data_IF_468348184956
#
_entry.id   IF_468348184956
#
_cell.length_a   1.000
_cell.length_b   1.000
_cell.length_c   1.000
_cell.angle_alpha   90.00
_cell.angle_beta   90.00
_cell.angle_gamma   90.00
#
_symmetry.space_group_name_H-M   'P 1'
#
loop_
_entity.id
_entity.type
_entity.pdbx_description
1 polymer ?
#
# COMPACT_ATOMS: atom_id res chain seq x y z
N UNK A 1 2.37 -3.02 7.13
CA UNK A 1 2.17 -3.56 5.94
C UNK A 1 3.70 -4.15 5.77
N UNK A 2 3.57 -4.28 4.29
CA UNK A 2 4.96 -4.95 3.76
C UNK A 2 5.29 -4.03 2.73
N UNK A 3 6.71 -3.76 2.59
CA UNK A 3 7.28 -3.16 1.56
C UNK A 3 8.14 -3.52 0.77
N UNK A 4 8.46 -2.56 -0.63
CA UNK A 4 9.19 -3.00 -1.68
C UNK A 4 10.08 -2.42 -1.79
N UNK A 5 11.55 -2.30 -1.72
CA UNK A 5 12.57 -1.95 -1.94
C UNK A 5 13.20 -1.80 -3.37
N UNK A 6 12.81 -0.94 -4.45
CA UNK A 6 13.00 -0.93 -5.55
C UNK A 6 14.83 -0.08 -5.94
N UNK A 7 15.49 -0.81 -5.60
CA UNK A 7 16.91 -0.52 -5.89
C UNK A 7 17.52 -0.03 -7.18
N UNK A 8 17.41 1.20 -7.30
CA UNK A 8 18.93 1.38 -8.37
C UNK A 8 20.06 2.35 -7.90
N UNK A 9 20.98 2.18 -9.14
CA UNK A 9 22.07 3.01 -8.93
C UNK A 9 23.00 2.09 -9.87
N UNK A 10 24.34 2.78 -10.37
CA UNK A 10 25.30 2.94 -11.34
C UNK A 10 26.41 1.39 -11.06
N UNK A 11 27.04 1.18 -12.16
CA UNK A 11 28.01 0.05 -11.84
C UNK A 11 28.76 0.51 -10.79
N UNK A 12 29.43 -0.29 -10.24
CA UNK A 12 30.30 -0.11 -8.73
C UNK A 12 29.59 1.17 -7.14
N UNK A 13 28.45 1.15 -7.75
CA UNK A 13 28.21 1.83 -6.42
C UNK A 13 27.91 0.79 -4.86
N UNK A 14 27.96 -0.01 -4.84
CA UNK A 14 27.79 -1.06 -3.89
C UNK A 14 26.37 -1.65 -3.63
N UNK A 15 25.57 -2.25 -4.97
CA UNK A 15 24.16 -2.98 -5.13
C UNK A 15 24.41 -3.79 -4.58
N UNK A 16 25.92 -4.94 -4.93
CA UNK A 16 25.96 -6.45 -4.35
C UNK A 16 26.63 -6.62 -3.04
N UNK A 17 26.79 -5.13 -2.34
CA UNK A 17 27.39 -4.81 -0.93
C UNK A 17 25.86 -4.70 0.03
N UNK A 18 25.11 -4.10 -0.62
CA UNK A 18 23.86 -3.86 -0.23
C UNK A 18 23.01 -5.44 0.39
N UNK A 19 22.85 -5.73 -0.93
CA UNK A 19 22.32 -7.13 -0.81
C UNK A 19 23.15 -8.55 -0.10
N UNK A 20 24.36 -8.57 -0.20
CA UNK A 20 25.36 -9.16 1.05
C UNK A 20 25.22 -8.77 2.49
N UNK A 21 24.83 -7.58 2.92
CA UNK A 21 24.37 -6.73 3.92
C UNK A 21 23.20 -7.30 4.09
N UNK A 22 21.81 -7.64 3.79
CA UNK A 22 20.93 -7.62 4.05
C UNK A 22 20.69 -8.99 4.65
N UNK A 23 21.50 -9.84 3.29
CA UNK A 23 20.57 -11.54 3.39
C UNK A 23 22.18 -11.98 4.42
N UNK A 24 23.28 -11.52 5.00
CA UNK A 24 24.38 -12.03 6.07
C UNK A 24 24.13 -11.48 7.09
N UNK A 25 23.52 -10.48 7.20
CA UNK A 25 23.37 -9.80 9.01
C UNK A 25 22.44 -9.16 9.19
N UNK A 26 21.35 -9.09 8.46
CA UNK A 26 19.78 -8.83 8.67
C UNK A 26 19.00 -10.11 9.24
N UNK A 27 19.04 -11.19 9.14
CA UNK A 27 18.25 -12.06 9.52
C UNK A 27 16.99 -12.29 10.76
N UNK A 28 17.31 -11.17 11.11
CA UNK A 28 16.23 -10.67 12.78
C UNK A 28 15.17 -10.22 11.66
N UNK A 29 15.04 -9.81 10.50
CA UNK A 29 14.35 -9.39 9.39
C UNK A 29 13.89 -9.89 8.63
N UNK A 30 12.86 -10.17 8.75
CA UNK A 30 12.30 -10.89 7.10
C UNK A 30 11.97 -10.49 5.94
N UNK A 31 12.96 -10.81 5.26
CA UNK A 31 13.41 -10.32 4.27
C UNK A 31 13.47 -11.20 2.86
N UNK A 32 13.01 -10.92 1.85
CA UNK A 32 13.24 -11.49 0.62
C UNK A 32 13.78 -10.77 -0.33
N UNK A 33 14.80 -11.25 -1.56
CA UNK A 33 15.30 -10.64 -2.53
C UNK A 33 14.92 -11.04 -4.08
N UNK A 34 14.55 -10.88 -4.93
CA UNK A 34 13.59 -11.14 -5.89
C UNK A 34 14.91 -10.96 -6.97
N UNK A 35 14.94 -12.77 -7.67
CA UNK A 35 15.94 -13.18 -8.66
C UNK A 35 15.38 -12.44 -9.96
N UNK A 36 16.53 -12.68 -10.91
CA UNK A 36 16.04 -12.31 -12.17
C UNK A 36 16.67 -12.95 -13.59
N UNK A 37 15.71 -12.80 -14.65
CA UNK A 37 16.63 -13.66 -15.38
C UNK A 37 17.56 -12.60 -16.42
N UNK A 38 18.27 -12.63 -16.95
CA UNK A 38 19.18 -12.20 -17.67
C UNK A 38 19.53 -12.78 -18.99
N UNK A 39 19.74 -12.01 -20.26
CA UNK A 39 20.73 -12.36 -21.60
C UNK A 39 22.42 -12.21 -21.12
N UNK A 40 22.35 -11.57 -20.41
CA UNK A 40 24.15 -11.64 -20.24
C UNK A 40 24.80 -12.50 -19.95
N UNK A 41 26.01 -12.21 -20.70
CA UNK A 41 27.30 -13.43 -20.11
C UNK A 41 27.48 -13.56 -18.50
N UNK A 42 27.84 -14.75 -18.45
CA UNK A 42 28.20 -14.94 -16.78
C UNK A 42 29.59 -14.37 -16.66
N UNK A 43 29.79 -13.69 -15.81
CA UNK A 43 30.97 -13.30 -15.49
C UNK A 43 31.95 -13.93 -14.64
N UNK A 44 32.89 -14.34 -14.91
CA UNK A 44 34.08 -15.05 -13.99
C UNK A 44 34.05 -14.69 -12.69
N UNK A 45 33.88 -13.90 -12.14
CA UNK A 45 34.05 -13.14 -10.93
C UNK A 45 32.55 -13.59 -9.85
N UNK A 46 31.21 -13.88 -11.45
CA UNK A 46 29.52 -14.03 -10.46
C UNK A 46 29.70 -15.28 -10.39
N UNK A 47 30.66 -16.22 -10.93
CA UNK A 47 30.41 -17.77 -10.57
C UNK A 47 30.72 -18.31 -9.39
N UNK A 48 30.77 -17.78 -8.26
CA UNK A 48 31.61 -17.99 -7.20
C UNK A 48 30.65 -17.71 -6.05
N UNK A 49 29.32 -16.71 -6.48
CA UNK A 49 28.65 -16.43 -5.45
C UNK A 49 27.01 -16.42 -5.84
N UNK A 50 26.13 -17.08 -5.06
CA UNK A 50 24.45 -17.08 -5.28
C UNK A 50 24.15 -15.71 -5.92
N UNK A 51 23.77 -15.62 -7.07
CA UNK A 51 23.82 -14.18 -7.73
C UNK A 51 22.48 -14.61 -7.82
N UNK A 52 21.52 -13.15 -7.45
CA UNK A 52 20.24 -13.14 -8.16
C UNK A 52 19.76 -12.94 -9.30
N UNK A 53 20.74 -13.35 -10.29
CA UNK A 53 20.93 -13.58 -11.83
C UNK A 53 20.63 -14.71 -12.18
N UNK A 54 19.11 -15.30 -13.14
CA UNK A 54 19.39 -16.16 -13.70
C UNK A 54 19.98 -15.83 -15.29
N UNK A 55 21.11 -16.86 -15.97
CA UNK A 55 21.48 -16.39 -16.99
C UNK A 55 20.89 -17.40 -17.94
N UNK A 56 20.14 -16.71 -19.12
CA UNK A 56 19.72 -17.85 -20.45
C UNK A 56 19.59 -16.91 -21.42
N UNK A 57 19.93 -17.97 -22.55
CA UNK A 57 19.98 -17.08 -24.02
C UNK A 57 19.02 -16.28 -24.50
N UNK A 58 19.22 -15.75 -25.57
CA UNK A 58 17.77 -15.00 -25.89
C UNK A 58 16.98 -15.27 -26.29
N UNK A 59 16.89 -16.29 -27.11
CA UNK A 59 15.51 -17.32 -27.22
C UNK A 59 14.60 -18.30 -26.38
N UNK A 60 15.70 -18.06 -24.78
CA UNK A 60 15.13 -18.87 -23.90
C UNK A 60 14.22 -17.54 -23.04
N UNK A 61 14.63 -16.28 -22.66
CA UNK A 61 14.37 -15.18 -22.50
C UNK A 61 13.10 -14.44 -23.23
N UNK A 62 12.85 -14.63 -24.48
CA UNK A 62 11.79 -14.81 -25.02
C UNK A 62 10.31 -15.42 -25.34
N UNK A 63 11.19 -17.09 -25.17
CA UNK A 63 10.02 -17.99 -25.02
C UNK A 63 9.70 -17.33 -23.61
N UNK A 64 10.16 -17.49 -22.07
CA UNK A 64 10.22 -17.13 -20.98
C UNK A 64 8.96 -16.15 -21.27
N UNK A 65 8.78 -14.54 -21.42
CA UNK A 65 8.41 -13.73 -21.59
C UNK A 65 7.28 -13.99 -22.65
N UNK A 66 6.86 -14.84 -23.67
CA UNK A 66 5.88 -15.06 -24.27
C UNK A 66 5.18 -16.01 -23.10
N UNK A 67 5.59 -17.05 -22.59
CA UNK A 67 4.75 -17.94 -21.61
C UNK A 67 3.97 -16.91 -20.65
N UNK A 68 4.70 -16.11 -20.05
CA UNK A 68 4.33 -14.96 -19.20
C UNK A 68 3.92 -14.04 -19.72
N UNK A 69 3.40 -13.89 -20.46
CA UNK A 69 2.61 -12.41 -21.29
C UNK A 69 2.37 -11.37 -19.93
N UNK A 70 2.39 -10.18 -19.89
CA UNK A 70 1.47 -9.94 -19.05
C UNK A 70 1.59 -9.70 -17.26
N UNK A 71 2.00 -10.58 -17.28
CA UNK A 71 2.75 -11.68 -16.07
C UNK A 71 4.37 -11.60 -15.59
N UNK A 72 5.15 -10.36 -16.25
CA UNK A 72 6.25 -10.28 -16.36
C UNK A 72 6.99 -8.55 -16.45
N UNK A 73 7.56 -8.34 -15.55
CA UNK A 73 8.65 -7.34 -16.24
C UNK A 73 9.42 -7.46 -16.56
N UNK A 74 10.36 -7.02 -17.65
CA UNK A 74 10.84 -7.08 -18.24
C UNK A 74 11.60 -5.36 -18.79
N UNK A 75 13.05 -5.36 -18.90
CA UNK A 75 13.86 -3.94 -19.46
C UNK A 75 15.01 -4.34 -19.74
N UNK A 76 15.81 -3.40 -20.85
CA UNK A 76 16.90 -3.24 -21.47
C UNK A 76 17.52 -2.77 -20.24
N UNK A 77 19.35 -3.41 -20.38
CA UNK A 77 20.08 -2.62 -19.50
C UNK A 77 21.42 -2.91 -20.23
N UNK A 78 21.94 -1.93 -20.84
CA UNK A 78 23.73 -2.01 -21.08
C UNK A 78 23.40 -2.92 -22.42
N UNK A 79 22.29 -3.29 -23.80
CA UNK A 79 22.72 -3.61 -24.77
C UNK A 79 21.88 -5.55 -24.59
N UNK A 80 21.72 -5.95 -23.14
CA UNK A 80 21.18 -6.85 -22.79
C UNK A 80 19.72 -6.88 -22.00
N UNK A 81 18.87 -8.00 -22.00
CA UNK A 81 17.48 -8.31 -21.37
C UNK A 81 17.23 -8.54 -19.99
N UNK A 82 17.07 -7.87 -19.44
CA UNK A 82 16.73 -8.28 -18.26
C UNK A 82 15.15 -8.07 -17.12
N UNK A 83 14.67 -9.45 -16.63
CA UNK A 83 13.51 -9.56 -16.26
C UNK A 83 12.77 -10.65 -14.86
N UNK A 84 11.83 -10.19 -14.22
CA UNK A 84 11.14 -11.26 -13.88
C UNK A 84 9.84 -11.20 -13.74
N UNK A 85 9.29 -12.41 -12.60
CA UNK A 85 7.71 -12.26 -12.84
C UNK A 85 7.32 -11.68 -11.88
N UNK A 86 5.97 -11.23 -12.45
CA UNK A 86 5.19 -10.61 -11.12
C UNK A 86 4.60 -10.91 -10.35
N UNK A 87 4.56 -12.38 -10.39
CA UNK A 87 3.71 -13.18 -9.39
C UNK A 87 4.52 -13.62 -8.20
N UNK A 88 6.16 -13.60 -8.67
CA UNK A 88 6.60 -13.97 -7.56
C UNK A 88 7.21 -12.55 -6.72
N UNK A 89 6.95 -11.45 -7.37
CA UNK A 89 6.62 -10.47 -6.65
C UNK A 89 5.70 -9.77 -5.62
N UNK A 90 4.48 -10.36 -6.13
CA UNK A 90 3.08 -10.37 -5.56
C UNK A 90 3.42 -11.21 -4.61
N UNK A 91 4.08 -12.78 -4.21
CA UNK A 91 4.09 -13.37 -3.48
C UNK A 91 5.11 -13.62 -2.34
N UNK A 92 6.14 -12.67 -3.05
CA UNK A 92 7.29 -12.36 -1.69
C UNK A 92 6.48 -10.77 -0.80
N UNK A 93 6.18 -10.11 -1.69
CA UNK A 93 4.94 -9.14 -0.95
C UNK A 93 3.91 -9.24 0.12
N UNK A 94 3.28 -10.83 -0.05
CA UNK A 94 2.37 -11.16 0.55
C UNK A 94 3.00 -11.80 2.07
N UNK A 95 4.34 -12.47 1.85
CA UNK A 95 4.96 -13.79 2.26
C UNK A 95 6.03 -13.07 3.51
N UNK A 96 6.91 -11.68 2.91
CA UNK A 96 7.82 -10.75 3.75
C UNK A 96 6.96 -9.57 3.96
N UNK A 97 7.93 -9.18 5.25
CA UNK A 97 8.10 -7.56 5.24
C UNK A 97 8.24 -6.90 4.38
N UNK A 98 9.75 -7.24 4.04
CA UNK A 98 10.82 -6.60 3.18
C UNK A 98 10.96 -7.34 1.85
N UNK A 99 10.44 -6.90 0.65
CA UNK A 99 10.92 -7.05 -0.73
C UNK A 99 11.80 -6.37 -1.23
N UNK A 100 12.89 -6.55 -1.87
CA UNK A 100 14.12 -5.86 -2.55
C UNK A 100 14.18 -6.64 -4.05
N UNK A 101 14.42 -5.84 -5.03
CA UNK A 101 14.54 -5.77 -5.89
C UNK A 101 15.52 -4.54 -6.72
N UNK A 102 16.51 -5.44 -7.46
CA UNK A 102 17.45 -4.32 -8.14
C UNK A 102 16.84 -3.77 -9.45
N UNK A 103 16.17 -2.91 -10.27
CA UNK A 103 16.00 -2.29 -11.54
C UNK A 103 16.68 -1.29 -12.11
N UNK A 104 17.19 -1.28 -13.17
CA UNK A 104 17.66 -0.34 -13.96
C UNK A 104 17.40 0.36 -14.73
N UNK A 105 15.77 0.68 -14.25
CA UNK A 105 14.83 1.24 -15.32
C UNK A 105 13.87 2.02 -14.70
N UNK A 106 14.08 3.42 -14.79
CA UNK A 106 13.48 4.04 -14.35
C UNK A 106 11.62 4.10 -14.06
N UNK A 107 11.61 3.98 -15.61
CA UNK A 107 9.86 3.80 -16.51
C UNK A 107 9.93 2.79 -15.89
N UNK A 108 10.04 1.72 -15.48
CA UNK A 108 9.71 -0.01 -14.67
C UNK A 108 9.21 0.36 -13.13
N UNK A 109 10.27 1.07 -12.81
CA UNK A 109 10.17 1.29 -11.06
C UNK A 109 8.57 2.45 -10.85
N UNK A 110 8.94 3.27 -11.76
CA UNK A 110 7.20 4.55 -11.82
C UNK A 110 6.24 3.31 -11.78
N UNK A 111 6.09 2.40 -12.86
CA UNK A 111 5.14 1.73 -13.45
C UNK A 111 5.05 0.80 -12.29
N UNK A 112 6.06 -0.03 -11.53
CA UNK A 112 5.54 -0.93 -10.04
C UNK A 112 5.03 -0.08 -9.11
N UNK A 113 5.92 1.36 -8.86
CA UNK A 113 5.40 2.22 -7.64
C UNK A 113 3.49 2.46 -7.98
N UNK A 114 3.21 2.83 -9.09
CA UNK A 114 2.04 2.85 -9.20
C UNK A 114 0.97 1.23 -8.95
N UNK A 115 1.51 0.04 -9.73
CA UNK A 115 0.79 -0.71 -9.77
C UNK A 115 0.38 -1.98 -7.88
N UNK A 116 1.90 -0.94 -7.06
CA UNK A 116 1.73 -1.64 -5.56
C UNK A 116 1.41 -0.58 -4.68
N UNK A 117 0.99 0.64 -5.33
CA UNK A 117 0.83 1.80 -4.70
C UNK A 117 -0.31 1.45 -3.24
N UNK A 118 -1.07 0.54 -4.08
CA UNK A 118 -2.55 -0.15 -2.71
C UNK A 118 -2.12 -1.58 -1.78
N UNK A 119 -0.99 -2.03 -2.45
CA UNK A 119 -0.45 -3.00 -1.94
C UNK A 119 0.10 -3.52 -0.78
N UNK A 120 1.77 -2.47 -1.09
CA UNK A 120 3.02 -2.13 -0.39
C UNK A 120 2.95 -0.74 -0.43
N UNK A 121 4.30 -0.41 0.84
CA UNK A 121 5.19 0.86 0.59
C UNK A 121 6.05 0.38 -0.45
N UNK A 122 6.09 0.61 -1.58
CA UNK A 122 7.23 0.80 -2.92
C UNK A 122 7.87 2.12 -2.57
N UNK A 123 9.16 1.53 -2.17
CA UNK A 123 10.45 2.78 -2.12
C UNK A 123 11.40 2.93 -2.87
N UNK A 124 11.46 3.68 -3.65
CA UNK A 124 13.07 3.61 -4.74
C UNK A 124 13.95 3.93 -3.67
N UNK A 125 15.14 3.71 -3.80
CA UNK A 125 16.44 3.71 -3.63
C UNK A 125 17.51 3.99 -4.61
N UNK A 126 17.55 5.05 -4.52
CA UNK A 126 18.88 4.96 -5.68
C UNK A 126 19.87 5.37 -4.81
N UNK A 127 21.29 4.30 -5.55
CA UNK A 127 22.46 4.75 -4.70
C UNK A 127 23.47 5.21 -5.47
N UNK A 128 23.94 6.52 -5.22
CA UNK A 128 24.74 7.02 -5.65
C UNK A 128 26.24 6.85 -5.02
N UNK A 129 27.50 6.73 -5.68
CA UNK A 129 28.97 6.85 -5.77
C UNK A 129 29.58 7.53 -6.55
N UNK A 130 30.30 8.61 -6.21
CA UNK A 130 31.23 9.25 -7.25
C UNK A 130 32.29 8.67 -8.31
N UNK A 131 32.36 9.12 -9.28
CA UNK A 131 32.96 8.56 -10.47
C UNK A 131 34.11 7.95 -10.08
N UNK A 132 35.01 9.12 -9.46
CA UNK A 132 36.26 8.48 -8.96
C UNK A 132 36.16 7.43 -7.83
N UNK A 133 35.57 7.03 -6.85
CA UNK A 133 35.34 6.17 -5.85
C UNK A 133 34.94 4.78 -6.68
N UNK A 134 34.11 5.02 -7.69
CA UNK A 134 33.21 4.21 -8.48
C UNK A 134 34.66 3.49 -9.44
N UNK A 135 35.34 3.84 -9.84
CA UNK A 135 36.60 3.88 -10.56
C UNK A 135 37.62 3.26 -9.86
N UNK A 136 37.54 3.77 -8.45
CA UNK A 136 38.77 2.79 -7.42
C UNK A 136 38.09 1.64 -7.46
N UNK A 137 37.19 1.10 -7.33
CA UNK A 137 36.33 0.08 -6.58
C UNK A 137 36.26 -0.65 -7.85
N UNK A 138 35.77 -0.76 -9.41
CA UNK A 138 36.24 -1.53 -10.20
C UNK A 138 37.51 -1.98 -10.30
N UNK A 139 38.42 -0.86 -10.31
CA UNK A 139 40.26 -1.57 -10.41
C UNK A 139 39.99 -2.59 -9.19
N UNK A 140 39.51 -2.29 -8.59
CA UNK A 140 40.10 -3.09 -7.05
C UNK A 140 39.32 -4.30 -7.30
N UNK A 141 37.78 -4.69 -8.05
CA UNK A 141 37.39 -5.64 -8.63
C UNK A 141 38.11 -5.79 -9.77
N UNK A 142 38.95 -6.01 -9.76
CA UNK A 142 40.07 -6.12 -11.54
C UNK A 142 39.95 -5.98 -12.55
N UNK A 143 38.64 -5.16 -12.86
CA UNK A 143 38.64 -4.11 -14.15
C UNK A 143 39.38 -3.85 -14.68
N UNK A 144 39.64 -3.69 -16.36
CA UNK A 144 40.95 -3.56 -17.09
C UNK A 144 39.88 -1.77 -17.17
N UNK A 145 41.09 -1.11 -17.85
CA UNK A 145 40.55 0.07 -18.31
C UNK A 145 39.28 0.90 -19.07
N UNK A 146 39.64 -0.47 -20.56
CA UNK A 146 38.48 -0.11 -20.77
C UNK A 146 37.10 -0.65 -20.50
N UNK A 147 36.52 -1.71 -20.09
CA UNK A 147 35.68 -2.16 -18.91
C UNK A 147 35.42 -1.22 -18.14
N UNK A 148 36.28 -0.28 -17.42
CA UNK A 148 35.75 0.79 -16.55
C UNK A 148 35.40 1.51 -17.03
N UNK A 149 35.90 2.06 -18.26
CA UNK A 149 35.62 3.69 -19.14
C UNK A 149 34.04 3.20 -19.88
N UNK A 150 33.71 1.92 -20.05
CA UNK A 150 32.73 1.54 -20.82
C UNK A 150 31.59 1.68 -19.25
N UNK A 151 31.93 1.18 -18.62
CA UNK A 151 30.76 1.37 -17.24
C UNK A 151 30.06 2.41 -16.49
N UNK A 152 31.48 3.52 -16.94
CA UNK A 152 31.60 5.41 -16.55
C UNK A 152 30.68 5.59 -17.58
N UNK A 153 30.68 5.82 -18.76
CA UNK A 153 30.06 6.36 -19.72
C UNK A 153 28.68 6.33 -19.61
N UNK A 154 28.27 4.61 -18.74
CA UNK A 154 26.85 4.35 -19.03
C UNK A 154 26.13 5.17 -17.51
N UNK A 155 26.71 5.32 -16.87
CA UNK A 155 26.53 6.57 -15.56
C UNK A 155 26.26 7.41 -15.76
N UNK A 156 26.72 8.08 -16.97
CA UNK A 156 26.42 9.83 -17.38
C UNK A 156 25.31 9.80 -18.00
N UNK A 157 24.79 8.53 -18.43
CA UNK A 157 23.14 8.55 -18.49
C UNK A 157 22.34 8.12 -17.49
N UNK A 158 22.16 8.42 -16.18
CA UNK A 158 22.06 8.36 -15.26
C UNK A 158 21.95 9.52 -14.09
N UNK A 159 22.78 10.34 -14.08
CA UNK A 159 22.86 11.64 -13.22
C UNK A 159 22.05 12.50 -13.72
N UNK A 160 21.61 12.76 -14.86
CA UNK A 160 20.12 13.60 -15.06
C UNK A 160 18.67 13.21 -14.64
N UNK A 161 18.73 11.42 -14.74
CA UNK A 161 17.73 10.58 -14.00
C UNK A 161 17.28 11.06 -12.87
N UNK A 162 18.63 11.74 -11.30
CA UNK A 162 18.12 11.67 -10.34
C UNK A 162 18.78 13.00 -9.42
N UNK A 163 20.03 13.52 -10.24
CA UNK A 163 20.67 14.65 -9.89
C UNK A 163 20.06 16.02 -10.12
N UNK A 164 19.81 15.67 -11.75
CA UNK A 164 19.32 17.02 -12.60
C UNK A 164 17.76 17.57 -11.74
N UNK A 165 16.84 16.17 -11.66
CA UNK A 165 15.20 16.33 -11.44
C UNK A 165 15.39 15.78 -9.71
N UNK A 166 15.70 16.11 -8.57
CA UNK A 166 15.35 15.76 -7.95
C UNK A 166 13.87 15.25 -7.31
N UNK A 167 13.94 14.23 -6.93
CA UNK A 167 12.04 13.33 -7.06
C UNK A 167 12.30 13.03 -5.50
N UNK A 168 11.01 14.03 -4.62
CA UNK A 168 11.13 13.49 -3.37
C UNK A 168 10.10 12.08 -2.79
N UNK A 169 10.46 11.08 -3.82
CA UNK A 169 9.86 9.93 -3.73
C UNK A 169 11.33 9.13 -3.67
N UNK A 170 12.60 9.56 -4.18
CA UNK A 170 13.54 8.87 -4.20
C UNK A 170 14.63 8.76 -3.09
N UNK A 171 14.80 7.72 -2.57
CA UNK A 171 15.78 7.69 -1.47
C UNK A 171 17.25 7.74 -2.00
N UNK A 172 17.93 8.89 -1.75
CA UNK A 172 19.15 8.71 -2.53
C UNK A 172 20.09 8.18 -0.80
N UNK A 173 20.75 6.99 -1.38
CA UNK A 173 21.77 6.91 -0.40
C UNK A 173 23.31 7.01 -1.01
N UNK A 174 23.78 7.80 -0.54
CA UNK A 174 24.91 8.29 -0.68
C UNK A 174 26.38 7.05 0.08
N UNK A 175 26.87 6.14 -1.06
CA UNK A 175 28.13 5.60 -0.43
C UNK A 175 29.60 6.19 -1.40
N UNK A 176 30.07 6.15 0.14
CA UNK A 176 31.68 7.07 -0.02
C UNK A 176 32.40 6.45 0.22
N UNK A 177 32.02 4.87 0.17
CA UNK A 177 33.29 3.75 0.05
C UNK A 177 33.55 3.41 1.73
N UNK A 178 33.14 3.85 2.46
CA UNK A 178 32.68 3.17 4.13
C UNK A 178 32.03 2.37 3.90
N UNK A 179 32.44 1.07 4.36
CA UNK A 179 31.28 0.25 4.19
C UNK A 179 30.41 0.13 5.68
N UNK A 180 30.89 0.61 6.98
CA UNK A 180 30.24 0.59 8.26
C UNK A 180 29.10 1.74 7.89
N UNK A 181 29.68 2.91 7.15
CA UNK A 181 28.22 3.56 6.96
C UNK A 181 27.57 3.43 6.14
N UNK A 182 28.00 3.01 5.24
CA UNK A 182 26.79 2.31 4.16
C UNK A 182 26.27 0.95 4.83
N UNK A 183 26.49 0.54 5.47
CA UNK A 183 25.54 -0.86 6.63
C UNK A 183 24.70 0.14 7.49
N UNK A 184 24.99 0.77 8.29
CA UNK A 184 24.47 2.04 8.84
C UNK A 184 23.27 2.40 8.29
N UNK A 185 23.42 3.00 7.19
CA UNK A 185 22.42 3.91 6.47
C UNK A 185 21.34 2.47 5.93
N UNK A 186 21.84 1.70 5.45
CA UNK A 186 20.91 0.42 5.21
C UNK A 186 19.86 0.15 6.02
N UNK A 187 20.49 0.14 7.40
CA UNK A 187 19.74 -0.25 8.77
C UNK A 187 18.87 0.33 9.44
N UNK A 188 19.16 1.52 9.11
CA UNK A 188 18.28 2.59 9.78
C UNK A 188 16.73 2.75 8.98
N UNK A 189 17.56 2.65 7.52
CA UNK A 189 16.23 2.60 6.77
C UNK A 189 15.16 1.26 6.43
N UNK A 190 15.96 -0.19 7.14
CA UNK A 190 15.17 -1.05 7.51
C UNK A 190 14.83 -1.35 8.49
N UNK A 191 15.12 -0.21 9.80
CA UNK A 191 14.34 0.21 10.81
C UNK A 191 13.44 0.95 10.74
N UNK A 192 13.74 2.19 9.73
CA UNK A 192 12.34 3.66 9.80
C UNK A 192 11.16 2.73 9.67
N UNK A 193 11.31 1.61 8.37
CA UNK A 193 9.90 1.09 7.69
C UNK A 193 9.71 -0.30 8.07
N UNK A 194 10.06 -0.51 9.38
CA UNK A 194 9.93 -1.85 10.03
C UNK A 194 8.49 -1.56 10.51
N UNK A 195 7.36 -2.95 10.88
CA UNK A 195 6.11 -2.70 11.01
C UNK A 195 6.21 -2.32 12.79
N UNK A 196 7.41 -3.50 12.97
CA UNK A 196 7.82 -2.73 14.89
C UNK A 196 8.20 -1.22 14.84
N UNK A 197 8.17 -0.27 13.98
CA UNK A 197 8.67 1.62 14.81
C UNK A 197 6.85 1.77 13.73
N UNK A 198 6.30 1.34 13.34
CA UNK A 198 5.16 1.78 12.23
C UNK A 198 3.79 2.33 14.05
N UNK A 199 3.77 3.58 14.15
CA UNK A 199 2.88 4.35 15.15
C UNK A 199 1.46 3.44 15.63
N UNK A 200 1.70 3.49 17.03
CA UNK A 200 0.83 2.26 18.16
C UNK A 200 -0.22 3.17 17.70
N UNK A 201 -0.80 4.25 17.36
CA UNK A 201 -2.18 4.79 17.25
C UNK A 201 -2.51 5.10 16.43
N UNK A 202 -1.89 4.42 15.26
CA UNK A 202 -1.98 4.62 13.52
C UNK A 202 -2.51 3.38 13.04
N UNK A 203 -3.97 3.34 12.34
CA UNK A 203 -4.40 1.93 11.62
C UNK A 203 -4.08 2.46 10.57
N UNK A 204 -3.33 1.57 9.79
CA UNK A 204 -3.09 1.38 8.24
C UNK A 204 -4.29 0.23 7.50
N UNK A 205 -4.59 1.26 6.84
CA UNK A 205 -5.49 0.25 6.03
C UNK A 205 -4.76 -0.27 4.73
N UNK A 206 -4.07 0.69 3.72
CA UNK A 206 -3.36 0.27 2.91
C UNK A 206 -2.25 1.49 2.97
N UNK A 207 -1.36 1.47 1.92
CA UNK A 207 0.07 2.28 2.00
C UNK A 207 -0.64 4.07 1.66
N UNK A 208 -1.31 3.93 1.55
CA UNK A 208 -2.17 5.24 1.09
C UNK A 208 -2.98 5.65 2.09
N UNK A 209 -3.93 5.22 2.72
CA UNK A 209 -4.97 5.17 3.40
C UNK A 209 -4.76 4.46 5.20
N UNK A 210 -4.52 6.05 6.12
CA UNK A 210 -4.36 5.26 7.52
C UNK A 210 -5.10 6.40 8.09
N UNK A 211 -5.58 6.03 9.11
CA UNK A 211 -6.67 6.82 10.14
C UNK A 211 -5.88 7.08 11.56
N UNK A 212 -5.48 8.08 12.08
CA UNK A 212 -5.52 7.71 13.67
C UNK A 212 -6.49 7.71 14.38
N UNK A 213 -6.27 6.71 15.36
CA UNK A 213 -7.10 6.01 16.48
C UNK A 213 -7.31 7.06 17.37
N UNK A 214 -8.94 7.53 18.35
CA UNK A 214 -8.57 7.35 19.40
C UNK A 214 -8.23 7.11 20.60
N UNK A 215 -8.03 7.78 21.55
CA UNK A 215 -6.88 6.91 22.77
C UNK A 215 -7.67 5.63 23.30
N UNK A 216 -9.19 5.53 23.21
CA UNK A 216 -9.61 4.09 23.69
C UNK A 216 -9.64 2.98 22.74
N UNK A 217 -9.52 3.23 21.32
CA UNK A 217 -8.76 2.27 20.54
C UNK A 217 -7.54 2.05 20.11
N UNK A 218 -6.61 2.47 19.99
CA UNK A 218 -5.75 1.88 20.38
C UNK A 218 -4.69 0.59 20.64
N UNK A 219 -5.52 0.12 21.79
CA UNK A 219 -5.24 -1.37 21.92
C UNK A 219 -5.95 -2.07 21.27
N UNK A 220 -6.61 -1.92 20.68
CA UNK A 220 -7.48 -2.58 20.00
C UNK A 220 -7.06 -2.58 18.41
N UNK A 221 -5.99 -2.40 18.24
CA UNK A 221 -5.34 -2.03 16.81
C UNK A 221 -5.46 -3.54 16.22
N UNK A 222 -4.51 -4.62 16.80
CA UNK A 222 -4.87 -5.88 16.09
C UNK A 222 -5.89 -6.42 15.66
N UNK A 223 -7.19 -5.94 16.36
CA UNK A 223 -8.09 -6.53 15.99
C UNK A 223 -9.04 -6.29 14.63
N UNK A 224 -9.12 -4.39 14.90
CA UNK A 224 -9.47 -4.02 13.98
C UNK A 224 -8.37 -4.25 12.93
N UNK A 225 -7.06 -4.69 12.75
CA UNK A 225 -6.55 -5.06 11.43
C UNK A 225 -7.20 -6.59 11.13
N UNK A 226 -7.37 -7.79 11.93
CA UNK A 226 -7.64 -8.75 12.04
C UNK A 226 -9.34 -9.05 11.02
N UNK A 227 -9.89 -7.91 11.60
CA UNK A 227 -11.31 -7.51 10.89
C UNK A 227 -11.31 -7.65 9.76
N UNK A 228 -10.30 -6.26 9.07
CA UNK A 228 -10.34 -6.35 7.93
C UNK A 228 -9.68 -6.58 7.19
N UNK A 229 -8.72 -7.96 7.53
CA UNK A 229 -8.21 -8.91 7.08
C UNK A 229 -9.54 -10.37 6.44
N UNK A 230 -10.41 -10.36 6.80
CA UNK A 230 -11.87 -10.73 7.05
C UNK A 230 -12.81 -10.38 6.31
N UNK A 231 -13.02 -9.00 6.47
CA UNK A 231 -13.90 -8.38 6.20
C UNK A 231 -12.98 -7.10 5.23
N UNK A 232 -12.71 -6.90 3.94
CA UNK A 232 -12.23 -5.94 3.22
C UNK A 232 -12.22 -4.77 3.19
N UNK A 233 -11.71 -3.66 3.95
CA UNK A 233 -12.07 -2.50 4.10
C UNK A 233 -13.53 -1.47 3.19
N UNK A 234 -12.81 -1.54 1.88
CA UNK A 234 -13.22 -1.24 0.58
C UNK A 234 -14.61 -1.78 0.44
N UNK A 235 -15.23 -3.45 0.99
CA UNK A 235 -16.33 -3.62 0.40
C UNK A 235 -17.35 -2.81 2.23
N UNK A 236 -16.64 -2.71 2.89
CA UNK A 236 -17.35 -2.43 4.31
C UNK A 236 -18.43 -0.97 4.30
N UNK A 237 -19.68 -1.30 4.07
CA UNK A 237 -20.45 -0.01 4.74
C UNK A 237 -20.97 0.23 6.10
N UNK A 238 -20.81 1.00 6.68
CA UNK A 238 -21.24 1.19 8.44
C UNK A 238 -22.78 1.47 8.57
N UNK A 239 -23.68 1.12 9.14
CA UNK A 239 -24.88 1.59 8.87
C UNK A 239 -24.90 1.99 10.35
N UNK A 240 -25.21 3.37 10.46
CA UNK A 240 -25.38 4.58 11.64
C UNK A 240 -27.00 4.43 11.54
N UNK A 241 -27.49 3.65 12.81
CA UNK A 241 -28.97 3.91 12.86
C UNK A 241 -29.27 3.28 14.70
N UNK A 242 -30.49 3.94 14.91
CA UNK A 242 -30.73 3.41 15.96
C UNK A 242 -32.13 2.41 15.54
N UNK A 243 -31.82 1.18 17.05
CA UNK A 243 -32.35 0.25 17.35
C UNK A 243 -34.14 0.30 17.17
N UNK A 244 -34.59 0.20 16.74
CA UNK A 244 -36.29 0.43 16.89
C UNK A 244 -37.05 -0.67 15.93
N UNK A 245 -37.85 -1.32 16.18
CA UNK A 245 -38.51 -2.35 15.00
C UNK A 245 -39.18 -1.72 13.91
N UNK A 246 -39.15 -0.66 13.78
CA UNK A 246 -40.10 -0.07 12.61
C UNK A 246 -39.29 0.23 11.80
N UNK A 247 -37.67 0.20 12.29
CA UNK A 247 -36.36 0.65 10.90
C UNK A 247 -35.68 -0.93 11.06
N UNK A 248 -36.27 -2.17 11.38
CA UNK A 248 -35.66 -3.33 11.02
C UNK A 248 -36.22 -3.95 9.51
N UNK A 249 -37.06 -2.97 8.68
CA UNK A 249 -37.44 -3.81 7.26
C UNK A 249 -36.75 -2.89 6.67
N UNK A 250 -36.14 -1.70 6.95
CA UNK A 250 -35.34 -0.93 6.52
C UNK A 250 -33.88 -0.92 6.64
N UNK A 251 -33.63 -1.96 7.72
CA UNK A 251 -31.93 -2.12 7.49
C UNK A 251 -32.14 -3.98 6.71
N UNK A 252 -33.10 -4.83 6.60
CA UNK A 252 -33.08 -5.86 6.08
C UNK A 252 -33.23 -5.50 4.32
N UNK A 253 -33.62 -4.33 4.13
CA UNK A 253 -33.85 -3.63 2.56
C UNK A 253 -32.43 -3.39 2.54
N UNK A 254 -31.99 -2.64 3.23
CA UNK A 254 -30.42 -2.15 2.68
C UNK A 254 -29.42 -3.17 2.95
N UNK A 255 -29.27 -4.06 4.22
CA UNK A 255 -28.06 -5.42 3.56
C UNK A 255 -28.92 -6.25 2.46
N UNK A 256 -29.64 -6.48 2.31
CA UNK A 256 -29.82 -6.97 0.78
C UNK A 256 -29.06 -6.50 -0.27
N UNK A 257 -29.74 -4.88 -0.58
CA UNK A 257 -29.42 -4.12 -1.85
C UNK A 257 -27.80 -3.94 -1.88
N UNK A 258 -26.96 -4.08 -0.41
CA UNK A 258 -25.68 -3.99 -0.47
C UNK A 258 -24.97 -4.82 -0.38
N UNK A 259 -25.19 -6.69 -0.50
CA UNK A 259 -24.98 -7.57 0.09
C UNK A 259 -25.00 -8.18 -1.60
N UNK A 260 -26.20 -7.77 -2.48
CA UNK A 260 -26.69 -8.02 -4.10
C UNK A 260 -25.35 -7.58 -4.90
N UNK A 261 -24.53 -6.07 -4.12
CA UNK A 261 -23.56 -5.89 -4.81
C UNK A 261 -22.07 -6.29 -4.44
N UNK A 262 -22.28 -7.29 -3.51
CA UNK A 262 -20.60 -8.16 -3.15
C UNK A 262 -20.26 -6.76 -2.22
N UNK A 263 -21.22 -5.93 -1.50
CA UNK A 263 -20.37 -5.13 -0.30
C UNK A 263 -21.07 -5.73 1.07
N UNK A 264 -20.17 -5.57 1.83
CA UNK A 264 -20.29 -5.85 3.68
C UNK A 264 -21.27 -5.09 3.94
N UNK A 265 -22.98 -5.06 4.38
CA UNK A 265 -23.59 -4.62 5.46
C UNK A 265 -23.10 -4.44 6.57
N UNK A 266 -22.65 -3.21 7.63
CA UNK A 266 -21.91 -3.64 8.69
C UNK A 266 -22.48 -3.07 10.05
N UNK A 267 -23.26 -3.35 11.29
CA UNK A 267 -23.67 -3.54 12.37
C UNK A 267 -22.76 -3.55 13.23
N UNK A 268 -22.61 -2.43 14.13
CA UNK A 268 -21.72 -2.68 15.38
C UNK A 268 -22.63 -3.31 16.55
N UNK A 269 -23.79 -3.74 16.44
CA UNK A 269 -24.33 -5.04 17.21
C UNK A 269 -24.71 -6.31 17.14
N UNK A 270 -24.02 -6.55 15.64
CA UNK A 270 -24.09 -8.05 15.15
C UNK A 270 -22.66 -8.74 15.74
N UNK A 271 -23.24 -9.94 15.74
CA UNK A 271 -21.90 -10.67 16.76
C UNK A 271 -20.27 -10.75 16.06
N UNK A 272 -20.49 -10.96 14.98
CA UNK A 272 -19.13 -11.40 13.81
C UNK A 272 -18.73 -9.66 13.99
N UNK A 273 -18.80 -8.63 14.45
CA UNK A 273 -18.39 -7.11 14.39
C UNK A 273 -18.28 -6.48 16.11
N UNK A 274 -18.60 -7.23 16.90
CA UNK A 274 -18.26 -7.16 18.24
C UNK A 274 -16.73 -7.22 18.77
N UNK A 275 -15.88 -6.33 18.67
CA UNK A 275 -14.42 -5.93 18.45
C UNK A 275 -14.12 -5.64 19.42
N UNK A 276 -14.66 -4.70 20.01
CA UNK A 276 -14.02 -3.96 21.71
C UNK A 276 -14.84 -4.62 23.03
N UNK A 277 -16.03 -5.88 22.67
CA UNK A 277 -16.67 -5.34 23.81
C UNK A 277 -17.31 -4.71 24.84
N UNK A 278 -17.00 -3.24 24.25
CA UNK A 278 -17.64 -2.12 25.38
C UNK A 278 -18.11 -1.23 24.26
N UNK A 279 -18.47 0.05 25.07
CA UNK A 279 -19.85 1.24 24.46
C UNK A 279 -18.71 1.50 23.02
N UNK A 280 -17.42 1.26 23.15
CA UNK A 280 -16.44 1.72 21.26
C UNK A 280 -16.56 1.18 20.48
N UNK A 281 -17.74 0.01 20.18
CA UNK A 281 -17.84 -0.57 19.54
C UNK A 281 -17.73 -0.18 18.15
N UNK A 282 -19.00 0.53 18.25
CA UNK A 282 -19.69 0.94 17.27
C UNK A 282 -18.43 2.16 16.18
N UNK A 283 -17.54 2.97 17.12
CA UNK A 283 -16.31 3.32 16.59
C UNK A 283 -15.15 2.24 16.11
N UNK A 284 -15.06 1.25 16.70
CA UNK A 284 -14.09 0.16 16.41
C UNK A 284 -14.50 -0.14 14.86
N UNK A 285 -15.99 -0.44 14.79
CA UNK A 285 -16.30 -1.08 13.83
C UNK A 285 -16.54 -0.03 12.59
N UNK A 286 -16.80 1.58 12.58
CA UNK A 286 -16.56 2.61 12.22
C UNK A 286 -14.84 2.56 11.30
N UNK A 287 -13.88 2.35 11.79
CA UNK A 287 -12.99 2.56 11.50
C UNK A 287 -12.24 0.94 10.71
N UNK A 288 -13.06 -0.11 10.89
CA UNK A 288 -13.08 -0.95 9.69
C UNK A 288 -14.01 -0.82 8.12
N UNK A 289 -14.64 0.10 8.09
CA UNK A 289 -15.36 0.86 7.08
C UNK A 289 -15.12 1.49 5.92
N UNK A 290 -14.92 1.59 4.62
CA UNK A 290 -14.87 2.66 4.03
C UNK A 290 -16.06 3.69 3.48
N UNK A 291 -16.78 3.38 3.62
CA UNK A 291 -18.49 3.58 3.47
C UNK A 291 -19.28 3.42 4.55
N UNK A 292 -20.15 4.47 4.89
CA UNK A 292 -21.33 4.98 5.66
C UNK A 292 -22.78 5.05 5.28
N UNK A 293 -24.24 5.10 5.75
CA UNK A 293 -25.28 5.17 5.72
C UNK A 293 -25.93 5.67 6.79
N UNK A 294 -26.17 6.83 7.44
CA UNK A 294 -26.39 7.81 8.39
C UNK A 294 -27.65 7.58 8.21
N UNK A 295 -28.98 7.03 9.35
CA UNK A 295 -30.08 7.45 9.22
C UNK A 295 -30.60 8.11 10.25
N UNK A 296 -31.34 9.02 10.11
CA UNK A 296 -31.94 10.53 10.73
C UNK A 296 -33.27 9.74 10.73
N UNK A 297 -33.13 8.94 11.35
CA UNK A 297 -35.28 9.05 11.69
C UNK A 297 -35.86 9.34 12.74
N UNK A 298 -37.05 9.34 12.67
CA UNK A 298 -37.89 9.82 13.51
C UNK A 298 -37.73 10.61 15.11
N UNK A 299 -38.23 11.87 15.24
CA UNK A 299 -37.61 12.90 16.44
C UNK A 299 -38.06 11.54 17.87
N UNK A 300 -37.65 11.84 18.72
CA UNK A 300 -37.72 11.07 20.54
C UNK A 300 -38.47 12.69 21.04
N UNK A 301 -39.00 12.19 22.41
CA UNK A 301 -39.67 13.09 23.42
C UNK A 301 -38.77 13.74 23.66
N UNK A 302 -37.28 13.71 23.95
CA UNK A 302 -36.51 14.54 24.14
C UNK A 302 -35.73 14.87 23.18
N UNK A 303 -35.26 14.54 21.91
CA UNK A 303 -34.50 14.62 21.33
C UNK A 303 -35.07 14.92 19.49
N UNK A 304 -34.40 15.77 18.81
CA UNK A 304 -34.84 15.86 17.64
C UNK A 304 -34.17 14.62 16.63
N UNK A 305 -33.18 13.93 17.44
CA UNK A 305 -32.40 12.98 16.77
C UNK A 305 -31.61 12.24 17.69
N UNK A 306 -30.84 10.81 16.82
CA UNK A 306 -29.81 10.57 17.64
C UNK A 306 -28.47 11.30 17.84
N UNK A 307 -28.13 11.66 18.94
CA UNK A 307 -26.60 11.88 18.75
C UNK A 307 -25.50 11.22 18.19
N UNK A 308 -25.69 9.98 18.38
CA UNK A 308 -24.85 8.73 18.18
C UNK A 308 -24.62 8.63 17.11
N UNK A 309 -25.92 9.07 15.75
CA UNK A 309 -25.46 8.67 14.64
C UNK A 309 -24.84 10.21 13.92
N UNK A 310 -25.18 10.85 14.46
CA UNK A 310 -24.14 12.61 14.08
C UNK A 310 -22.85 12.52 14.58
N UNK A 311 -22.85 11.75 15.75
CA UNK A 311 -20.89 11.60 16.04
C UNK A 311 -20.15 10.56 15.57
N UNK A 312 -20.63 9.64 15.03
CA UNK A 312 -20.32 8.10 14.04
C UNK A 312 -20.16 9.02 12.55
N UNK A 313 -21.28 9.59 12.06
CA UNK A 313 -21.00 10.39 10.78
C UNK A 313 -19.98 11.53 10.57
N UNK A 314 -19.92 11.81 12.01
CA UNK A 314 -18.77 13.23 11.81
C UNK A 314 -16.80 12.56 11.77
N UNK A 315 -16.77 11.43 12.37
CA UNK A 315 -15.68 10.86 12.60
C UNK A 315 -15.78 10.09 11.04
N UNK A 316 -16.59 9.54 10.68
CA UNK A 316 -16.53 9.40 9.12
C UNK A 316 -16.07 10.74 7.95
N UNK A 317 -16.62 11.56 8.29
CA UNK A 317 -16.56 12.96 7.56
C UNK A 317 -14.82 13.21 7.48
N UNK A 318 -14.63 13.41 8.72
CA UNK A 318 -13.18 13.45 9.46
C UNK A 318 -12.27 12.75 8.71
N UNK A 319 -12.56 11.72 8.19
CA UNK A 319 -11.60 10.21 7.60
C UNK A 319 -11.84 10.36 6.27
N UNK A 320 -12.87 11.47 5.72
CA UNK A 320 -13.50 11.49 4.36
C UNK A 320 -13.45 10.46 3.39
N UNK A 321 -14.77 9.81 4.36
CA UNK A 321 -15.41 8.58 3.74
C UNK A 321 -16.80 8.81 3.38
N UNK A 322 -17.14 8.24 1.49
CA UNK A 322 -18.51 8.55 1.56
C UNK A 322 -19.33 7.75 2.10
N UNK A 323 -20.33 9.13 2.86
CA UNK A 323 -21.52 8.59 3.42
C UNK A 323 -23.08 9.17 2.93
N UNK A 324 -24.31 8.36 2.87
CA UNK A 324 -24.78 8.78 2.38
C UNK A 324 -26.04 8.93 3.40
N UNK A 325 -26.21 9.90 3.46
CA UNK A 325 -27.11 10.66 4.92
C UNK A 325 -28.60 11.03 4.26
N UNK A 326 -29.41 10.06 4.89
CA UNK A 326 -30.55 10.33 5.02
C UNK A 326 -31.28 10.58 6.30
N UNK A 327 -32.81 11.65 5.67
CA UNK A 327 -33.28 12.21 6.73
C UNK A 327 -34.65 11.84 6.55
N UNK A 328 -35.30 11.58 7.44
CA UNK A 328 -36.53 11.23 7.46
C UNK A 328 -37.66 12.44 7.12
N UNK A 329 -38.21 12.46 6.58
CA UNK A 329 -39.41 14.18 6.67
C UNK A 329 -40.40 14.33 7.63
N UNK A 330 -40.04 13.60 9.07
CA UNK A 330 -40.95 14.11 9.97
C UNK A 330 -39.46 14.97 10.76
N UNK A 331 -38.67 15.25 10.20
CA UNK A 331 -37.60 16.15 11.53
C UNK A 331 -37.66 17.94 10.70
N UNK A 332 -37.77 18.54 11.95
CA UNK A 332 -38.16 19.93 11.27
C UNK A 332 -36.63 20.44 11.39
N UNK A 333 -35.93 20.46 10.65
CA UNK A 333 -34.71 20.47 10.20
C UNK A 333 -33.30 19.63 10.84
N UNK A 334 -31.87 19.16 10.04
CA UNK A 334 -30.79 18.86 10.90
C UNK A 334 -30.02 19.79 11.86
N UNK A 335 -29.94 19.70 13.12
CA UNK A 335 -29.65 20.85 13.59
C UNK A 335 -27.75 21.14 13.66
N UNK A 336 -27.25 20.53 12.25
CA UNK A 336 -26.07 20.99 11.67
C UNK A 336 -25.82 21.65 10.59
N UNK A 337 -25.85 22.95 10.59
CA UNK A 337 -25.23 23.67 9.06
C UNK A 337 -24.78 22.80 7.69
N UNK A 338 -23.60 22.43 8.42
CA UNK A 338 -22.70 21.76 7.82
C UNK A 338 -23.40 20.71 6.35
N UNK A 339 -24.52 20.28 7.01
CA UNK A 339 -25.19 19.13 5.76
C UNK A 339 -26.46 19.65 4.85
N UNK A 340 -26.98 20.72 5.19
CA UNK A 340 -28.07 21.36 4.22
C UNK A 340 -28.24 20.51 2.78
N UNK A 341 -27.06 20.66 2.01
CA UNK A 341 -26.82 20.26 0.55
C UNK A 341 -26.81 19.10 0.62
N UNK A 342 -26.27 17.89 1.78
CA UNK A 342 -25.82 16.33 1.73
C UNK A 342 -26.19 15.53 1.88
N UNK A 343 -27.33 15.52 2.56
CA UNK A 343 -28.93 14.41 2.51
C UNK A 343 -29.96 14.44 1.90
N UNK A 344 -30.52 13.44 1.78
CA UNK A 344 -31.58 13.04 0.86
C UNK A 344 -32.53 13.01 1.99
N UNK A 345 -34.07 13.69 1.81
CA UNK A 345 -35.20 13.27 2.37
C UNK A 345 -35.99 12.45 1.93
N UNK A 346 -36.20 11.12 2.66
CA UNK A 346 -37.57 10.53 2.40
C UNK A 346 -38.70 10.77 3.57
N UNK A 347 -39.69 9.55 2.69
CA UNK A 347 -40.90 9.66 3.30
C UNK A 347 -41.27 8.65 3.19
N UNK A 348 -41.08 7.69 2.54
CA UNK A 348 -41.52 6.50 1.92
C UNK A 348 -40.48 5.45 1.38
N UNK A 349 -40.91 3.86 1.49
CA UNK A 349 -39.64 3.21 1.57
C UNK A 349 -39.16 2.63 -0.38
N UNK A 350 -40.67 3.19 -0.89
CA UNK A 350 -40.16 2.82 -2.65
C UNK A 350 -38.99 4.19 -2.96
N UNK A 351 -39.09 5.64 -2.11
CA UNK A 351 -38.10 6.02 -3.05
C UNK A 351 -36.60 6.12 -2.61
N UNK A 352 -36.62 5.27 -1.20
CA UNK A 352 -35.37 4.76 -0.79
C UNK A 352 -34.77 4.00 -1.80
N UNK A 353 -35.18 2.98 -2.75
CA UNK A 353 -34.74 2.51 -3.42
C UNK A 353 -33.68 2.92 -4.77
N UNK A 354 -34.24 3.82 -5.29
CA UNK A 354 -33.79 4.80 -6.17
C UNK A 354 -32.23 5.81 -5.73
N UNK A 355 -32.93 5.84 -4.45
CA UNK A 355 -31.80 6.65 -3.40
C UNK A 355 -30.49 6.15 -3.46
N UNK A 356 -31.00 5.31 -2.87
CA UNK A 356 -29.80 3.75 -2.70
C UNK A 356 -28.67 3.24 -3.80
N UNK A 357 -29.72 3.28 -4.84
CA UNK A 357 -28.81 2.78 -6.80
C UNK A 357 -28.37 4.32 -6.89
N UNK A 358 -28.35 5.30 -6.88
CA UNK A 358 -28.02 6.31 -7.40
C UNK A 358 -26.81 6.57 -6.44
N UNK A 359 -26.87 6.44 -5.28
CA UNK A 359 -25.17 6.11 -4.07
C UNK A 359 -24.48 5.26 -4.57
N UNK A 360 -24.72 3.82 -4.67
CA UNK A 360 -23.83 2.98 -4.88
C UNK A 360 -23.17 2.73 -6.34
N UNK A 361 -23.91 3.85 -7.38
CA UNK A 361 -23.47 3.82 -8.83
C UNK A 361 -22.58 5.27 -8.81
N UNK A 362 -22.71 6.14 -7.65
CA UNK A 362 -21.54 7.01 -7.54
C UNK A 362 -20.73 6.96 -6.89
N UNK A 363 -20.48 5.40 -6.12
CA UNK A 363 -19.06 4.82 -5.74
C UNK A 363 -18.27 4.72 -6.63
N UNK A 364 -17.25 4.67 -6.81
CA UNK A 364 -15.82 4.17 -7.08
C UNK A 364 -15.42 2.55 -6.97
N UNK A 365 -16.52 1.47 -6.98
CA UNK A 365 -16.29 0.46 -6.42
C UNK A 365 -15.66 -0.67 -7.64
#
# INVERSE_FOLDING_TARGET
MNKIFLIDGAAGTGKSDLINFVKTYLDNYDINVISKFTTREVRLKEEAKETELTFISEQQFKKWEMENKGQCYTYPYGGKKYGFSKSTLMESVKNHEFTFVIIRNKALIDRIQEEFKEIAYVIHIFIYTDEGLATKRLRKEGFDRQAIDFRLKRNEMVWPDYVDTPDENVITIINNSNKSDFHKKILHLIKKYSRKNEAGNVLYINPSIKNELIVPLVGYKDKLQRQMERYPYEKNVFIMMKFRDNNLDFYKFIKRELERRGLNCVRADEAEWNITNDVYNPLAVLYCCKYGIALFDEPEEKSHYNPNVAYELGIMHYQRKDCLILRHSSLSEVPFDLIKNLYVTYSEKYQFESILDSWLTSLDL
#
